data_IF_933918481281
#
_entry.id   IF_933918481281
#
_cell.length_a   1.000
_cell.length_b   1.000
_cell.length_c   1.000
_cell.angle_alpha   90.00
_cell.angle_beta   90.00
_cell.angle_gamma   90.00
#
_symmetry.space_group_name_H-M   'P 1'
#
loop_
_entity.id
_entity.type
_entity.pdbx_description
1 polymer ?
#
# COMPACT_ATOMS: atom_id res chain seq x y z
N UNK A 1 -25.81 -17.91 -44.51
CA UNK A 1 -25.26 -19.03 -43.51
C UNK A 1 -25.35 -18.29 -42.02
N UNK A 2 -25.96 -18.53 -41.63
CA UNK A 2 -26.30 -17.93 -40.19
C UNK A 2 -25.15 -18.51 -38.49
N UNK A 3 -24.15 -17.80 -38.10
CA UNK A 3 -23.10 -18.60 -36.89
C UNK A 3 -24.36 -18.47 -35.96
N UNK A 4 -24.44 -19.54 -35.37
CA UNK A 4 -24.77 -19.70 -34.20
C UNK A 4 -24.04 -18.86 -32.70
N UNK A 5 -24.02 -17.94 -31.98
CA UNK A 5 -23.36 -17.78 -31.02
C UNK A 5 -23.19 -18.46 -30.11
N UNK A 6 -22.11 -19.73 -29.35
CA UNK A 6 -22.18 -20.21 -27.96
C UNK A 6 -22.07 -18.96 -26.97
N UNK A 7 -22.76 -19.49 -26.27
CA UNK A 7 -22.95 -18.40 -25.31
C UNK A 7 -22.70 -19.34 -23.85
N UNK A 8 -20.71 -18.99 -23.75
CA UNK A 8 -20.24 -19.78 -22.77
C UNK A 8 -20.92 -19.58 -21.48
N UNK A 9 -21.01 -20.17 -20.78
CA UNK A 9 -21.60 -20.21 -19.32
C UNK A 9 -21.30 -19.86 -18.71
N UNK A 10 -20.73 -18.88 -18.00
CA UNK A 10 -20.60 -18.59 -16.62
C UNK A 10 -19.95 -19.88 -15.48
N UNK A 11 -18.92 -20.49 -15.70
CA UNK A 11 -18.21 -21.06 -14.35
C UNK A 11 -18.37 -20.48 -12.81
N UNK A 12 -19.05 -21.40 -12.27
CA UNK A 12 -19.78 -21.22 -11.00
C UNK A 12 -18.36 -20.67 -9.78
N UNK A 13 -18.50 -20.00 -9.35
CA UNK A 13 -17.48 -19.50 -8.31
C UNK A 13 -16.78 -20.83 -7.36
N UNK A 14 -15.69 -21.08 -7.29
CA UNK A 14 -15.09 -22.10 -6.70
C UNK A 14 -15.47 -21.94 -4.94
N UNK A 15 -15.92 -22.38 -4.40
CA UNK A 15 -16.18 -23.12 -2.90
C UNK A 15 -14.98 -22.54 -2.30
N UNK A 16 -15.30 -21.39 -1.18
CA UNK A 16 -14.65 -20.59 -0.73
C UNK A 16 -13.64 -21.79 0.34
N UNK A 17 -12.03 -21.55 0.64
CA UNK A 17 -11.86 -22.88 1.71
C UNK A 17 -12.31 -22.92 2.66
N UNK A 18 -13.05 -24.10 3.26
CA UNK A 18 -13.48 -24.36 4.86
C UNK A 18 -12.49 -24.54 5.54
N UNK A 19 -12.50 -23.35 6.41
CA UNK A 19 -11.28 -23.20 7.48
C UNK A 19 -11.26 -24.94 8.50
N UNK A 20 -10.08 -25.06 8.68
CA UNK A 20 -9.93 -26.71 9.10
C UNK A 20 -10.31 -25.79 11.34
N UNK A 21 -11.23 -26.71 11.66
CA UNK A 21 -11.47 -26.93 12.87
C UNK A 21 -10.51 -26.53 13.30
N UNK A 22 -10.74 -25.63 14.71
CA UNK A 22 -9.30 -26.04 15.83
C UNK A 22 -9.14 -27.17 16.19
N UNK A 23 -8.13 -27.38 16.53
CA UNK A 23 -7.61 -28.85 17.24
C UNK A 23 -8.61 -28.87 18.43
N UNK A 24 -8.67 -29.54 19.36
CA UNK A 24 -9.18 -30.12 20.44
C UNK A 24 -8.15 -29.49 21.84
N UNK A 25 -8.81 -28.98 22.74
CA UNK A 25 -7.96 -28.07 23.24
C UNK A 25 -8.02 -29.19 24.94
N UNK A 26 -6.84 -29.69 25.64
CA UNK A 26 -6.87 -30.12 27.10
C UNK A 26 -7.90 -29.64 27.59
N UNK A 27 -8.21 -30.13 28.78
CA UNK A 27 -9.54 -29.56 29.64
C UNK A 27 -9.01 -28.30 30.50
N UNK A 28 -7.58 -28.68 31.03
CA UNK A 28 -6.82 -27.98 31.97
C UNK A 28 -6.84 -26.30 31.11
N UNK A 29 -6.61 -26.32 29.78
CA UNK A 29 -6.05 -25.54 28.86
C UNK A 29 -7.44 -24.62 28.87
N UNK A 30 -8.56 -25.46 28.60
CA UNK A 30 -9.65 -24.96 28.12
C UNK A 30 -10.35 -23.99 29.64
N UNK A 31 -10.25 -24.29 30.70
CA UNK A 31 -10.31 -23.34 31.73
C UNK A 31 -9.89 -22.25 31.55
N UNK A 32 -9.28 -21.79 30.93
CA UNK A 32 -7.98 -20.90 30.88
C UNK A 32 -7.88 -19.89 29.99
N UNK A 33 -8.96 -20.53 29.13
CA UNK A 33 -9.12 -19.41 27.45
C UNK A 33 -10.30 -18.72 28.20
N UNK A 34 -10.29 -17.79 26.96
CA UNK A 34 -11.56 -16.78 27.04
C UNK A 34 -11.83 -16.57 25.64
N UNK A 35 -13.30 -16.65 25.39
CA UNK A 35 -13.35 -16.90 23.66
C UNK A 35 -14.16 -15.54 23.81
N UNK A 36 -13.66 -14.35 22.55
CA UNK A 36 -14.40 -13.01 22.75
C UNK A 36 -14.42 -13.06 21.06
N UNK A 37 -15.75 -12.61 21.01
CA UNK A 37 -16.04 -12.48 19.51
C UNK A 37 -15.41 -11.00 18.96
N UNK A 38 -15.01 -11.21 17.51
CA UNK A 38 -14.71 -10.48 16.88
C UNK A 38 -15.96 -9.53 16.40
N UNK A 39 -15.26 -7.98 16.32
CA UNK A 39 -15.95 -7.00 15.70
C UNK A 39 -15.95 -7.51 14.27
N UNK A 40 -16.60 -7.03 13.69
CA UNK A 40 -16.97 -7.13 11.96
C UNK A 40 -15.63 -5.99 11.32
N UNK A 41 -15.40 -5.19 12.15
CA UNK A 41 -14.31 -3.93 11.53
C UNK A 41 -13.01 -5.46 11.27
N UNK A 42 -12.52 -6.11 12.93
CA UNK A 42 -11.84 -7.26 12.96
C UNK A 42 -11.24 -8.29 12.26
N UNK A 43 -12.75 -8.83 12.07
CA UNK A 43 -12.82 -9.92 11.26
C UNK A 43 -12.40 -9.11 9.82
N UNK A 44 -13.25 -7.84 9.53
CA UNK A 44 -12.40 -7.63 7.51
C UNK A 44 -11.01 -7.56 7.78
N UNK A 45 -10.44 -6.69 8.31
CA UNK A 45 -9.38 -6.54 8.36
C UNK A 45 -8.11 -8.16 8.30
N UNK A 46 -8.54 -8.59 9.25
CA UNK A 46 -8.03 -10.27 9.42
C UNK A 46 -8.00 -10.67 8.42
N UNK A 47 -9.67 -10.89 7.60
CA UNK A 47 -9.41 -11.71 6.34
C UNK A 47 -8.39 -11.09 5.32
N UNK A 48 -8.56 -9.40 5.00
CA UNK A 48 -7.61 -9.09 3.77
C UNK A 48 -6.31 -9.42 4.08
N UNK A 49 -5.73 -9.16 5.42
CA UNK A 49 -4.71 -9.35 5.68
C UNK A 49 -4.33 -10.62 5.15
N UNK A 50 -5.28 -11.80 5.81
CA UNK A 50 -4.51 -13.36 5.39
C UNK A 50 -4.93 -13.43 3.58
N UNK A 51 -6.11 -12.46 2.87
CA UNK A 51 -5.93 -12.84 1.57
C UNK A 51 -4.58 -12.20 0.63
N UNK A 52 -4.65 -11.37 1.62
CA UNK A 52 -3.13 -10.54 0.76
C UNK A 52 -1.87 -11.85 1.01
N UNK A 53 -1.99 -12.36 2.07
CA UNK A 53 -0.52 -13.49 2.53
C UNK A 53 -0.66 -14.32 1.37
N UNK A 54 -1.73 -14.37 1.31
CA UNK A 54 -1.96 -16.08 0.24
C UNK A 54 -1.73 -15.72 -0.96
N UNK A 55 -2.14 -14.47 -1.36
CA UNK A 55 -2.10 -13.92 -2.98
C UNK A 55 -0.09 -13.88 -3.05
N UNK A 56 0.40 -12.77 -2.67
CA UNK A 56 1.38 -12.93 -2.39
C UNK A 56 2.84 -13.31 -1.57
N UNK A 57 3.84 -13.59 -2.15
CA UNK A 57 5.24 -13.76 -1.24
C UNK A 57 5.64 -12.58 -1.23
N UNK A 58 5.50 -11.97 0.36
CA UNK A 58 5.84 -10.99 0.94
C UNK A 58 7.35 -11.01 1.75
N UNK A 59 7.86 -9.85 0.82
CA UNK A 59 9.57 -10.13 1.51
C UNK A 59 8.95 -8.22 2.41
N UNK A 60 10.16 -8.72 3.58
CA UNK A 60 10.36 -7.03 4.27
C UNK A 60 12.04 -7.01 4.30
N UNK A 61 12.57 -5.77 3.93
CA UNK A 61 13.56 -5.63 3.92
C UNK A 61 13.97 -4.44 4.65
N UNK A 62 15.49 -4.19 6.24
CA UNK A 62 15.65 -3.34 6.59
C UNK A 62 16.54 -2.95 6.25
N UNK A 63 17.18 -1.41 6.38
CA UNK A 63 18.33 -1.00 5.46
C UNK A 63 18.66 0.72 6.59
N UNK A 64 20.12 0.55 6.50
CA UNK A 64 20.39 1.74 7.46
C UNK A 64 21.07 2.91 6.43
N UNK A 65 20.95 4.01 6.62
CA UNK A 65 20.83 5.44 5.50
C UNK A 65 21.97 6.17 6.58
N UNK A 66 23.17 6.63 6.05
CA UNK A 66 23.78 7.70 6.27
C UNK A 66 22.39 8.87 5.83
N UNK A 67 21.71 9.55 6.90
CA UNK A 67 21.30 10.97 6.51
C UNK A 67 21.78 12.13 6.57
N UNK A 68 22.95 12.25 6.78
CA UNK A 68 23.82 13.98 7.03
C UNK A 68 23.67 14.50 5.73
N UNK A 69 24.39 14.05 4.64
CA UNK A 69 24.05 14.76 3.54
C UNK A 69 22.45 15.36 3.17
N UNK A 70 21.23 14.43 3.18
CA UNK A 70 20.13 15.32 3.04
C UNK A 70 19.26 15.80 3.89
N UNK A 71 20.36 16.03 5.25
CA UNK A 71 19.89 16.91 6.39
C UNK A 71 20.66 17.80 5.73
N UNK A 72 21.76 18.12 5.43
CA UNK A 72 22.23 19.39 4.81
C UNK A 72 22.10 20.17 4.04
N UNK A 73 21.76 19.27 2.98
CA UNK A 73 21.03 19.85 2.24
C UNK A 73 19.63 20.50 2.16
N UNK A 74 18.90 19.77 3.24
CA UNK A 74 17.78 20.12 3.43
C UNK A 74 17.77 21.63 4.68
N UNK A 75 18.51 21.45 5.65
CA UNK A 75 18.60 22.44 5.99
C UNK A 75 19.35 23.95 5.48
N UNK A 76 19.58 23.84 4.58
CA UNK A 76 20.21 24.71 3.26
C UNK A 76 19.45 25.55 2.76
N UNK A 77 18.26 24.72 2.02
CA UNK A 77 17.22 25.25 0.98
C UNK A 77 15.82 25.40 1.91
N UNK A 78 15.89 24.89 2.63
CA UNK A 78 14.68 24.90 3.48
C UNK A 78 13.36 26.04 3.47
N UNK A 79 13.66 26.95 3.88
CA UNK A 79 13.14 28.55 3.73
C UNK A 79 13.37 29.09 2.83
N UNK A 80 14.37 29.02 1.49
CA UNK A 80 14.08 29.32 0.16
C UNK A 80 12.61 28.47 -0.52
N UNK A 81 12.91 27.26 0.02
CA UNK A 81 12.14 26.40 -0.89
C UNK A 81 10.53 26.43 -0.23
N UNK A 82 10.18 26.69 1.09
CA UNK A 82 8.92 27.35 1.40
C UNK A 82 8.26 28.58 0.92
N UNK A 83 9.34 29.52 1.15
CA UNK A 83 9.42 30.77 0.18
C UNK A 83 8.30 30.68 -1.19
N UNK A 84 9.09 29.78 -1.61
CA UNK A 84 9.18 29.82 -3.26
C UNK A 84 7.95 28.90 -3.70
N UNK A 85 7.52 27.68 -3.08
CA UNK A 85 6.34 26.58 -3.18
C UNK A 85 5.50 26.73 -2.32
N UNK A 86 5.15 26.99 -1.03
CA UNK A 86 4.09 27.21 -0.14
C UNK A 86 3.95 26.24 0.73
N UNK A 87 5.20 25.21 0.64
CA UNK A 87 5.04 23.73 1.28
C UNK A 87 6.73 23.93 2.10
N UNK A 88 6.43 23.40 3.11
CA UNK A 88 7.87 22.90 3.97
C UNK A 88 8.26 21.70 3.31
N UNK A 89 9.59 21.53 2.94
CA UNK A 89 10.55 20.95 2.14
C UNK A 89 10.81 19.73 3.55
N UNK A 90 10.00 18.31 3.52
CA UNK A 90 9.98 17.19 4.35
C UNK A 90 11.15 16.43 3.44
N UNK A 91 11.02 15.14 4.02
CA UNK A 91 12.00 14.08 3.98
C UNK A 91 11.24 13.11 2.76
N UNK A 92 10.16 13.06 2.69
CA UNK A 92 9.62 12.15 2.09
C UNK A 92 9.69 12.45 0.71
N UNK A 93 9.26 13.29 0.13
CA UNK A 93 9.93 13.90 -1.54
C UNK A 93 11.49 13.12 -1.60
N UNK A 94 12.50 13.35 -1.09
CA UNK A 94 13.37 12.19 -1.34
C UNK A 94 13.52 11.06 -1.12
N UNK A 95 12.96 10.63 -0.36
CA UNK A 95 12.47 9.13 -0.11
C UNK A 95 11.56 8.23 -1.37
N UNK A 96 10.55 9.39 -1.83
CA UNK A 96 9.82 8.95 -3.28
C UNK A 96 10.54 8.91 -4.60
N UNK A 97 11.53 10.32 -4.28
CA UNK A 97 12.61 10.39 -5.70
C UNK A 97 13.77 9.26 -5.83
N UNK A 98 14.03 8.86 -4.41
CA UNK A 98 14.57 7.65 -4.36
C UNK A 98 14.11 6.21 -5.02
N UNK A 99 13.28 6.19 -4.09
CA UNK A 99 12.57 5.04 -4.86
C UNK A 99 12.00 4.99 -6.08
N UNK A 100 11.20 6.45 -7.02
CA UNK A 100 11.09 6.20 -8.69
C UNK A 100 11.82 6.02 -8.77
N UNK A 101 13.41 6.38 -9.07
CA UNK A 101 14.55 6.20 -9.44
C UNK A 101 15.10 4.68 -9.52
N UNK A 102 15.47 4.29 -8.46
CA UNK A 102 16.07 2.03 -8.34
C UNK A 102 14.41 1.81 -9.02
N UNK A 103 12.93 1.84 -8.78
CA UNK A 103 12.36 1.49 -9.59
C UNK A 103 12.56 1.43 -11.29
N UNK A 104 13.32 2.36 -11.77
CA UNK A 104 13.34 2.81 -13.19
C UNK A 104 14.76 1.87 -13.43
N UNK A 105 15.75 1.40 -12.14
CA UNK A 105 16.62 0.89 -12.73
C UNK A 105 16.73 -0.31 -12.51
N UNK A 106 15.26 -0.99 -11.78
CA UNK A 106 15.10 -2.59 -11.44
C UNK A 106 13.88 -2.39 -11.64
N UNK A 107 13.73 -2.61 -12.93
CA UNK A 107 11.94 -2.44 -13.48
C UNK A 107 11.16 -3.82 -13.05
N UNK A 108 12.22 -4.85 -12.61
CA UNK A 108 11.15 -6.36 -11.89
C UNK A 108 10.31 -6.03 -10.93
N UNK A 109 11.50 -5.16 -9.51
CA UNK A 109 10.91 -4.59 -8.89
C UNK A 109 9.33 -4.26 -8.82
N UNK A 110 9.10 -3.04 -10.17
CA UNK A 110 8.04 -2.78 -10.35
C UNK A 110 6.96 -3.40 -11.61
N UNK A 111 6.71 -4.66 -11.08
CA UNK A 111 5.98 -5.19 -12.26
C UNK A 111 5.25 -6.20 -11.49
N UNK A 112 4.00 -7.26 -12.25
CA UNK A 112 3.15 -8.29 -11.26
C UNK A 112 3.10 -9.05 -12.20
N UNK A 113 2.79 -10.27 -11.75
CA UNK A 113 2.42 -11.41 -12.34
C UNK A 113 0.56 -11.68 -12.46
N UNK A 114 0.36 -11.64 -13.79
CA UNK A 114 -0.87 -11.36 -14.51
C UNK A 114 -0.99 -13.65 -15.53
N UNK A 115 -1.39 -14.31 -14.60
CA UNK A 115 -1.87 -15.41 -15.35
C UNK A 115 -0.30 -15.83 -15.70
N UNK A 116 0.22 -16.07 -16.68
CA UNK A 116 0.85 -16.21 -17.37
C UNK A 116 2.19 -15.58 -17.87
N UNK A 117 1.90 -13.96 -17.10
CA UNK A 117 2.52 -12.88 -18.01
C UNK A 117 3.51 -12.41 -16.69
N UNK A 118 4.01 -11.41 -17.12
CA UNK A 118 5.39 -10.72 -16.52
C UNK A 118 4.24 -8.89 -16.74
N UNK A 119 3.83 -8.17 -15.85
CA UNK A 119 3.51 -6.58 -16.74
C UNK A 119 4.12 -6.19 -15.80
N UNK A 120 4.95 -5.82 -16.53
CA UNK A 120 5.98 -4.36 -16.46
C UNK A 120 5.14 -2.86 -16.05
N UNK A 121 5.30 -1.81 -14.98
CA UNK A 121 4.50 -0.92 -14.95
C UNK A 121 5.98 0.29 -15.05
N UNK A 122 5.26 1.10 -16.00
CA UNK A 122 5.92 2.32 -16.52
C UNK A 122 5.70 3.32 -16.21
N UNK A 123 5.24 3.56 -14.97
CA UNK A 123 4.67 4.60 -13.89
C UNK A 123 5.26 3.95 -12.79
N UNK A 124 4.90 5.04 -11.52
CA UNK A 124 5.13 4.91 -10.00
C UNK A 124 4.03 4.85 -9.02
N UNK A 125 3.54 4.58 -8.81
CA UNK A 125 2.28 4.74 -7.59
C UNK A 125 2.51 4.76 -6.41
N UNK A 126 3.11 5.82 -5.39
CA UNK A 126 3.52 5.48 -4.63
C UNK A 126 2.55 5.25 -2.90
N UNK A 127 2.96 4.16 -3.06
CA UNK A 127 1.86 3.73 -1.59
C UNK A 127 2.10 4.87 -0.31
N UNK A 128 2.20 5.76 0.71
CA UNK A 128 2.16 6.47 1.64
C UNK A 128 1.64 5.91 3.00
N UNK A 129 2.54 5.41 4.21
CA UNK A 129 1.49 5.03 5.24
C UNK A 129 1.04 6.32 6.09
N UNK A 130 0.04 6.19 6.16
CA UNK A 130 -0.44 7.50 7.62
C UNK A 130 -1.22 6.91 8.85
N UNK A 131 -0.64 7.09 9.91
CA UNK A 131 -1.61 6.79 10.96
C UNK A 131 -2.36 7.90 11.40
N UNK A 132 -3.47 7.29 11.71
CA UNK A 132 -4.95 7.79 11.68
C UNK A 132 -5.86 7.47 13.38
N UNK A 133 -6.29 8.03 13.63
CA UNK A 133 -6.98 7.69 15.25
C UNK A 133 -7.77 6.45 14.93
N UNK A 134 -8.35 5.90 13.91
CA UNK A 134 -9.12 5.00 13.80
C UNK A 134 -8.21 3.41 13.28
N UNK A 135 -6.71 3.80 12.93
CA UNK A 135 -5.71 2.79 12.03
C UNK A 135 -4.87 3.32 11.48
N UNK A 136 -3.98 2.68 10.75
CA UNK A 136 -3.56 2.67 9.80
C UNK A 136 -3.95 2.84 8.06
N UNK A 137 -3.70 3.81 7.11
CA UNK A 137 -4.52 3.69 5.86
C UNK A 137 -3.06 4.02 5.07
N UNK A 138 -2.98 3.76 3.81
CA UNK A 138 -2.62 4.02 3.02
C UNK A 138 -2.35 5.01 1.56
N UNK A 139 -2.78 5.94 1.60
CA UNK A 139 -3.71 6.78 0.44
C UNK A 139 -2.22 6.65 -0.49
N UNK A 140 -2.21 6.89 -1.91
CA UNK A 140 -1.45 6.68 -3.03
C UNK A 140 -1.31 7.97 -3.61
N UNK A 141 -0.05 8.07 -3.91
CA UNK A 141 0.50 9.21 -4.51
C UNK A 141 0.48 8.91 -6.16
N UNK A 142 -0.14 9.12 -6.79
CA UNK A 142 0.13 9.00 -7.95
C UNK A 142 0.76 9.56 -9.35
N UNK A 143 1.64 9.01 -10.11
CA UNK A 143 2.41 9.33 -10.96
C UNK A 143 3.61 10.00 -10.28
N UNK A 144 3.97 9.59 -9.78
CA UNK A 144 4.85 9.99 -8.08
C UNK A 144 6.20 10.24 -9.08
N UNK A 145 6.56 9.39 -10.14
CA UNK A 145 7.49 9.37 -10.90
C UNK A 145 7.73 10.79 -11.68
N UNK A 146 6.36 11.56 -12.17
CA UNK A 146 6.60 12.40 -12.80
C UNK A 146 6.18 13.63 -11.94
N UNK A 147 6.43 13.90 -10.40
CA UNK A 147 6.54 15.19 -10.03
C UNK A 147 7.71 15.31 -9.05
N UNK A 148 7.87 16.62 -9.34
CA UNK A 148 8.83 17.10 -8.40
C UNK A 148 8.52 17.52 -6.77
N UNK A 149 9.81 18.10 -6.04
CA UNK A 149 9.72 17.31 -4.58
C UNK A 149 9.08 18.72 -4.01
N UNK A 150 8.18 19.89 -4.38
CA UNK A 150 7.41 20.51 -3.82
C UNK A 150 5.84 20.02 -4.06
N UNK A 151 5.40 19.22 -5.35
CA UNK A 151 4.43 18.46 -5.80
C UNK A 151 4.33 17.28 -5.04
N UNK A 152 5.05 16.65 -4.56
CA UNK A 152 5.22 15.33 -3.82
C UNK A 152 4.90 15.49 -2.69
N UNK A 153 5.19 16.45 -1.46
CA UNK A 153 5.23 17.76 -0.16
C UNK A 153 3.93 17.46 0.16
N UNK A 154 3.16 18.88 -1.20
CA UNK A 154 2.03 19.40 -1.31
C UNK A 154 0.85 18.21 -1.03
N UNK A 155 1.30 16.92 -2.32
CA UNK A 155 0.32 15.72 -2.38
C UNK A 155 0.31 15.18 -0.94
N UNK A 156 1.60 14.47 -0.49
CA UNK A 156 1.47 13.93 0.70
C UNK A 156 0.53 14.95 1.69
N UNK A 157 0.76 16.13 2.15
CA UNK A 157 -0.07 16.82 2.97
C UNK A 157 -1.46 16.94 3.01
N UNK A 158 -1.84 16.88 1.48
CA UNK A 158 -2.91 17.31 1.24
C UNK A 158 -3.74 15.47 1.67
N UNK A 159 -2.75 14.26 1.12
CA UNK A 159 -3.60 13.15 1.16
C UNK A 159 -3.37 13.02 3.03
N UNK A 160 -2.38 13.20 3.73
CA UNK A 160 -2.13 13.05 5.05
C UNK A 160 -3.45 13.82 5.86
N UNK A 161 -3.95 14.67 5.60
CA UNK A 161 -4.98 15.81 6.07
C UNK A 161 -6.15 14.67 6.04
N UNK A 162 -6.30 14.66 4.88
CA UNK A 162 -7.68 13.74 4.32
C UNK A 162 -7.67 12.41 4.96
N UNK A 163 -6.67 11.82 5.07
CA UNK A 163 -6.71 10.69 5.78
C UNK A 163 -6.90 10.66 7.24
N UNK A 164 -6.42 11.36 8.11
CA UNK A 164 -6.83 11.46 9.97
C UNK A 164 -8.38 12.64 9.80
N UNK A 165 -8.89 13.35 8.54
CA UNK A 165 -10.85 13.91 8.55
C UNK A 165 -11.46 12.17 8.30
N UNK A 166 -10.43 11.20 7.78
CA UNK A 166 -11.34 10.15 7.32
C UNK A 166 -12.08 10.32 6.05
N UNK A 167 -11.70 11.24 4.80
CA UNK A 167 -12.36 11.92 4.00
C UNK A 167 -11.78 10.85 2.52
N UNK A 168 -10.58 10.07 2.83
CA UNK A 168 -10.09 9.44 1.55
C UNK A 168 -11.05 8.66 0.81
N UNK A 169 -11.23 8.25 -0.27
CA UNK A 169 -11.80 7.47 -0.85
C UNK A 169 -10.89 6.16 -1.27
N UNK A 170 -11.80 4.78 -1.37
CA UNK A 170 -11.36 3.85 -1.55
C UNK A 170 -10.25 3.97 -3.21
N UNK A 171 -10.88 4.93 -3.89
CA UNK A 171 -9.62 4.42 -4.85
C UNK A 171 -8.54 5.50 -4.72
N UNK A 172 -8.47 5.89 -3.87
CA UNK A 172 -6.66 6.85 -3.37
C UNK A 172 -5.91 5.86 -2.43
N UNK A 173 -6.59 4.66 -1.96
CA UNK A 173 -6.03 3.97 -0.87
C UNK A 173 -5.73 2.33 -2.05
N UNK A 174 -6.17 2.06 -3.44
CA UNK A 174 -5.64 1.31 -4.17
C UNK A 174 -4.80 1.52 -5.32
N UNK A 175 -4.20 0.05 -6.02
CA UNK A 175 -3.39 0.38 -6.94
C UNK A 175 -2.17 1.11 -6.71
N UNK A 176 -1.30 1.24 -6.01
CA UNK A 176 0.55 1.40 -5.90
C UNK A 176 0.90 0.48 -6.11
N UNK A 177 2.46 1.01 -6.66
CA UNK A 177 3.20 0.03 -7.06
C UNK A 177 3.87 -0.17 -5.97
#
# INVERSE_FOLDING_TARGET
RTVAGATGAAAAPAPAPTALPRAPVPADDAAREERVKMTRLRATIARRLKDAQNTAAMLTTYNEVDMSGIMSLRNEYKDAFEKKHGVKLGFMSFFVKACTHALKEVPEVNAEIDGGDVVYKNYVHMGVAVGTPTGLVVPVVRDADQMGFAAIEKKIAELGLRARDGKLSMAEMQGGS
#
